data_IF_837686589357
#
_entry.id   IF_837686589357
#
_cell.length_a   1.000
_cell.length_b   1.000
_cell.length_c   1.000
_cell.angle_alpha   90.00
_cell.angle_beta   90.00
_cell.angle_gamma   90.00
#
_symmetry.space_group_name_H-M   'P 1'
#
loop_
_entity.id
_entity.type
_entity.pdbx_description
1 polymer ?
#
# COMPACT_ATOMS: atom_id res chain seq x y z
N UNK A 1 62.07 -43.86 5.19
CA UNK A 1 60.98 -42.59 5.98
C UNK A 1 61.27 -41.87 5.21
N UNK A 2 62.22 -40.67 4.22
CA UNK A 2 62.17 -39.56 3.46
C UNK A 2 60.58 -40.25 2.69
N UNK A 3 61.51 -40.85 1.47
CA UNK A 3 60.44 -41.31 0.61
C UNK A 3 58.80 -41.88 0.54
N UNK A 4 58.55 -43.21 1.76
CA UNK A 4 57.46 -42.62 2.02
C UNK A 4 56.71 -42.13 2.46
N UNK A 5 57.54 -40.79 2.75
CA UNK A 5 56.65 -39.34 3.33
C UNK A 5 56.00 -38.91 2.00
N UNK A 6 56.85 -38.63 1.12
CA UNK A 6 57.13 -37.68 -0.14
C UNK A 6 55.73 -38.61 -1.20
N UNK A 7 55.52 -40.16 -0.77
CA UNK A 7 54.64 -40.55 -1.51
C UNK A 7 53.46 -40.56 -0.65
N UNK A 8 53.27 -40.76 0.97
CA UNK A 8 52.29 -40.49 1.01
C UNK A 8 51.39 -38.79 0.96
N UNK A 9 52.13 -37.76 1.00
CA UNK A 9 51.71 -36.56 0.43
C UNK A 9 51.67 -36.09 -1.31
N UNK A 10 52.48 -36.90 -2.00
CA UNK A 10 51.83 -36.93 -3.20
C UNK A 10 50.57 -37.27 -3.63
N UNK A 11 50.23 -38.69 -2.77
CA UNK A 11 48.75 -39.53 -2.39
C UNK A 11 47.60 -38.43 -1.87
N UNK A 12 47.95 -37.68 -0.84
CA UNK A 12 46.97 -36.79 -0.45
C UNK A 12 46.28 -35.62 -1.62
N UNK A 13 47.75 -35.12 -2.20
CA UNK A 13 47.25 -34.19 -2.92
C UNK A 13 46.75 -34.48 -3.90
N UNK A 14 47.05 -35.64 -4.74
CA UNK A 14 46.24 -36.04 -5.74
C UNK A 14 44.85 -36.92 -5.92
N UNK A 15 44.36 -37.37 -4.34
CA UNK A 15 43.10 -37.35 -3.97
C UNK A 15 42.22 -36.11 -3.81
N UNK A 16 42.58 -34.65 -3.09
CA UNK A 16 42.72 -33.39 -3.29
C UNK A 16 41.97 -33.45 -5.05
N UNK A 17 42.65 -33.19 -5.39
CA UNK A 17 42.88 -32.88 -6.96
C UNK A 17 41.67 -33.53 -7.95
N UNK A 18 41.13 -34.26 -7.16
CA UNK A 18 40.11 -35.63 -8.16
C UNK A 18 38.40 -34.83 -7.43
N UNK A 19 38.48 -34.09 -6.73
CA UNK A 19 37.24 -33.23 -5.49
C UNK A 19 37.11 -31.68 -5.80
N UNK A 20 38.05 -31.30 -7.12
CA UNK A 20 38.01 -30.16 -7.96
C UNK A 20 37.22 -30.35 -8.95
N UNK A 21 35.58 -30.36 -8.47
CA UNK A 21 34.89 -30.24 -10.02
C UNK A 21 34.41 -29.00 -9.70
N UNK A 22 35.13 -28.67 -10.97
CA UNK A 22 34.02 -27.07 -11.98
C UNK A 22 32.87 -27.28 -11.93
N UNK A 23 32.07 -26.41 -11.60
CA UNK A 23 30.88 -25.99 -11.77
C UNK A 23 30.34 -26.48 -13.53
N UNK A 24 30.00 -27.57 -13.68
CA UNK A 24 29.77 -27.72 -15.31
C UNK A 24 28.86 -26.82 -15.44
N UNK A 25 29.17 -25.47 -16.89
CA UNK A 25 28.61 -24.47 -17.22
C UNK A 25 27.24 -25.50 -18.05
N UNK A 26 26.22 -25.53 -17.74
CA UNK A 26 24.95 -26.65 -18.75
C UNK A 26 24.69 -25.89 -20.36
N UNK A 27 25.55 -24.23 -20.29
CA UNK A 27 24.90 -23.52 -21.12
C UNK A 27 23.81 -22.85 -20.79
N UNK A 28 23.31 -22.04 -21.54
CA UNK A 28 21.42 -21.50 -21.40
C UNK A 28 20.97 -22.95 -21.75
N UNK A 29 19.96 -23.46 -20.82
CA UNK A 29 19.01 -23.94 -20.69
C UNK A 29 18.05 -24.14 -22.23
N UNK A 30 18.55 -24.79 -23.20
CA UNK A 30 17.83 -24.80 -24.59
C UNK A 30 16.51 -25.04 -24.28
N UNK A 31 14.95 -24.17 -24.51
CA UNK A 31 13.75 -24.67 -24.63
C UNK A 31 13.71 -25.70 -25.63
N UNK A 32 13.54 -26.78 -25.05
CA UNK A 32 12.63 -27.74 -26.12
C UNK A 32 11.38 -28.28 -25.77
N UNK A 33 10.79 -27.30 -27.16
CA UNK A 33 9.20 -27.51 -26.94
C UNK A 33 9.08 -28.78 -27.36
N UNK A 34 8.32 -29.58 -26.40
CA UNK A 34 7.41 -31.17 -26.80
C UNK A 34 6.51 -31.68 -27.66
N UNK A 35 5.84 -30.01 -28.41
CA UNK A 35 5.00 -30.52 -29.36
C UNK A 35 5.37 -30.07 -30.53
N UNK A 36 4.54 -30.66 -31.80
CA UNK A 36 5.19 -30.23 -32.67
C UNK A 36 4.95 -29.15 -33.33
N UNK A 37 5.00 -28.60 -34.26
CA UNK A 37 4.50 -27.38 -35.02
C UNK A 37 3.35 -27.61 -36.05
N UNK A 38 2.96 -29.04 -35.71
CA UNK A 38 1.65 -29.18 -36.60
C UNK A 38 0.71 -29.44 -35.06
N UNK A 39 1.07 -29.73 -34.37
CA UNK A 39 0.22 -29.27 -33.19
C UNK A 39 -0.09 -28.10 -32.38
N UNK A 40 0.66 -26.71 -32.40
CA UNK A 40 0.78 -25.68 -32.34
C UNK A 40 -0.17 -24.78 -33.42
N UNK A 41 -0.09 -25.20 -34.76
CA UNK A 41 -0.96 -24.92 -35.59
C UNK A 41 -1.98 -24.85 -35.09
N UNK A 42 -2.47 -26.26 -34.88
CA UNK A 42 -3.64 -26.93 -34.68
C UNK A 42 -4.30 -26.20 -33.38
N UNK A 43 -3.69 -26.09 -32.46
CA UNK A 43 -3.85 -25.11 -31.19
C UNK A 43 -4.06 -24.10 -31.47
N UNK A 44 -3.26 -23.33 -32.19
CA UNK A 44 -3.60 -22.00 -33.05
C UNK A 44 -4.52 -21.36 -33.69
N UNK A 45 -4.94 -21.94 -34.53
CA UNK A 45 -6.50 -21.94 -35.37
C UNK A 45 -7.69 -22.26 -34.47
N UNK A 46 -6.96 -23.59 -33.70
CA UNK A 46 -8.98 -23.57 -32.46
C UNK A 46 -8.67 -22.35 -31.64
N UNK A 47 -7.70 -21.87 -31.07
CA UNK A 47 -7.79 -20.65 -29.90
C UNK A 47 -8.27 -19.27 -30.91
N UNK A 48 -7.54 -18.86 -32.48
CA UNK A 48 -8.22 -18.21 -33.18
C UNK A 48 -10.01 -17.93 -33.44
N UNK A 49 -10.66 -19.13 -33.41
CA UNK A 49 -12.03 -19.46 -34.02
C UNK A 49 -12.64 -19.54 -32.73
N UNK A 50 -12.37 -19.49 -31.42
CA UNK A 50 -12.46 -19.68 -29.73
C UNK A 50 -13.49 -18.17 -29.84
N UNK A 51 -14.24 -18.07 -28.60
CA UNK A 51 -15.60 -17.41 -28.19
C UNK A 51 -14.30 -16.46 -27.87
N UNK A 52 -14.65 -14.98 -28.52
CA UNK A 52 -13.59 -13.66 -27.46
C UNK A 52 -14.67 -13.53 -26.48
N UNK A 53 -13.54 -14.00 -25.23
CA UNK A 53 -13.78 -13.45 -23.94
C UNK A 53 -14.33 -12.44 -23.40
N UNK A 54 -14.41 -10.84 -24.80
CA UNK A 54 -14.59 -9.68 -24.19
C UNK A 54 -15.57 -9.77 -25.09
N UNK A 55 -16.30 -10.08 -26.31
CA UNK A 55 -17.45 -9.96 -26.87
C UNK A 55 -17.85 -9.13 -26.37
N UNK A 56 -18.78 -9.93 -25.14
CA UNK A 56 -20.32 -9.28 -24.22
C UNK A 56 -19.61 -7.80 -23.94
N UNK A 57 -18.43 -7.25 -23.67
CA UNK A 57 -18.22 -5.85 -23.59
C UNK A 57 -17.54 -5.01 -24.53
N UNK A 58 -17.72 -5.79 -25.56
CA UNK A 58 -17.58 -4.72 -26.96
C UNK A 58 -18.77 -4.61 -27.67
N UNK A 59 -19.85 -4.83 -27.21
CA UNK A 59 -21.18 -5.64 -27.80
C UNK A 59 -22.12 -5.12 -26.55
N UNK A 60 -21.92 -4.47 -25.42
CA UNK A 60 -22.74 -3.90 -24.09
C UNK A 60 -23.06 -2.58 -24.48
N UNK A 61 -23.24 -1.75 -25.78
CA UNK A 61 -23.62 -0.56 -25.59
C UNK A 61 -22.68 0.86 -24.85
N UNK A 62 -23.47 1.87 -24.68
CA UNK A 62 -22.64 2.73 -23.85
C UNK A 62 -23.42 2.38 -22.77
N UNK A 63 -22.78 2.31 -21.47
CA UNK A 63 -22.96 2.37 -20.02
C UNK A 63 -24.08 3.08 -19.93
N UNK A 64 -24.92 2.62 -18.85
CA UNK A 64 -25.96 3.73 -18.42
C UNK A 64 -25.28 4.85 -17.81
N UNK A 65 -25.27 6.02 -18.00
CA UNK A 65 -25.24 7.06 -17.20
C UNK A 65 -25.15 7.22 -15.85
N UNK A 66 -24.79 7.12 -15.08
CA UNK A 66 -25.11 7.42 -13.32
C UNK A 66 -25.61 8.59 -13.13
N UNK A 67 -26.86 8.70 -12.99
CA UNK A 67 -27.84 9.98 -13.61
C UNK A 67 -27.41 10.62 -11.49
N UNK A 68 -26.74 11.84 -11.81
CA UNK A 68 -26.79 12.51 -10.46
C UNK A 68 -28.46 12.49 -9.81
N UNK A 69 -28.40 12.08 -8.44
CA UNK A 69 -30.02 12.58 -7.93
C UNK A 69 -30.27 14.00 -8.16
N UNK A 70 -29.49 14.84 -7.91
CA UNK A 70 -29.64 16.30 -8.04
C UNK A 70 -29.80 16.99 -9.42
N UNK A 71 -30.74 17.76 -9.98
CA UNK A 71 -30.34 18.68 -11.12
C UNK A 71 -29.16 19.84 -11.79
N UNK A 72 -28.82 19.78 -12.34
CA UNK A 72 -27.34 20.54 -12.63
C UNK A 72 -27.76 21.85 -12.31
N UNK A 73 -28.94 21.96 -12.54
CA UNK A 73 -29.40 23.99 -12.07
C UNK A 73 -29.42 24.09 -10.87
N UNK A 74 -29.72 22.87 -9.89
CA UNK A 74 -29.83 22.94 -8.64
C UNK A 74 -28.22 22.89 -7.99
N UNK A 75 -27.39 22.38 -8.82
CA UNK A 75 -26.03 22.26 -7.97
C UNK A 75 -25.24 23.36 -8.74
N UNK A 76 -25.72 24.13 -9.83
CA UNK A 76 -24.83 25.35 -10.22
C UNK A 76 -25.63 26.78 -8.92
N UNK A 77 -26.65 26.40 -8.42
CA UNK A 77 -27.48 27.67 -7.71
C UNK A 77 -26.41 27.02 -6.08
N UNK A 78 -26.42 26.56 -5.78
CA UNK A 78 -25.94 25.94 -4.89
C UNK A 78 -24.47 26.43 -4.95
N UNK A 79 -23.44 26.11 -5.61
CA UNK A 79 -22.53 26.11 -6.15
C UNK A 79 -22.05 28.22 -6.06
N UNK A 80 -22.88 28.67 -6.50
CA UNK A 80 -23.20 30.17 -6.80
C UNK A 80 -22.67 30.91 -5.70
N UNK A 81 -23.99 30.14 -4.71
CA UNK A 81 -24.23 30.52 -3.43
C UNK A 81 -23.15 30.82 -2.13
N UNK A 82 -22.48 29.12 -2.24
CA UNK A 82 -21.31 28.71 -1.89
C UNK A 82 -20.45 30.16 -1.82
N UNK A 83 -19.93 30.13 -3.47
CA UNK A 83 -18.98 31.06 -3.44
C UNK A 83 -19.52 32.73 -2.87
N UNK A 84 -20.32 32.76 -2.95
CA UNK A 84 -20.78 34.12 -2.09
C UNK A 84 -20.84 34.34 -0.75
N UNK A 85 -21.24 33.48 -0.27
CA UNK A 85 -21.00 33.54 1.17
C UNK A 85 -20.07 33.61 1.38
N UNK A 86 -19.03 34.28 1.10
CA UNK A 86 -17.82 35.04 1.65
C UNK A 86 -16.64 33.70 2.22
N UNK A 87 -15.76 34.12 3.67
CA UNK A 87 -15.08 33.21 4.49
C UNK A 87 -15.86 33.27 5.49
N UNK A 88 -16.01 31.66 5.37
CA UNK A 88 -17.10 31.67 6.86
C UNK A 88 -16.36 32.04 8.35
N UNK A 89 -14.95 31.61 8.46
CA UNK A 89 -14.40 31.92 9.48
C UNK A 89 -13.44 33.71 9.44
N UNK A 90 -14.10 34.21 8.79
CA UNK A 90 -13.62 35.85 8.78
C UNK A 90 -13.29 36.10 10.06
N UNK A 91 -14.96 36.62 11.11
CA UNK A 91 -15.01 36.65 12.29
C UNK A 91 -13.89 35.87 13.01
N UNK A 92 -13.99 34.75 13.24
CA UNK A 92 -12.98 34.03 14.04
C UNK A 92 -11.24 34.63 13.60
N UNK A 93 -11.04 34.39 12.41
CA UNK A 93 -9.85 35.40 11.94
C UNK A 93 -9.49 36.62 12.67
N UNK A 94 -10.58 37.82 12.71
CA UNK A 94 -10.54 38.72 13.25
C UNK A 94 -10.62 39.02 14.78
N UNK A 95 -11.08 37.95 15.57
CA UNK A 95 -11.87 38.22 17.11
C UNK A 95 -10.58 38.48 18.08
N UNK A 96 -9.41 38.66 17.52
CA UNK A 96 -7.91 38.70 18.17
C UNK A 96 -8.28 36.98 19.34
N UNK A 97 -7.36 37.01 20.27
CA UNK A 97 -7.00 36.11 21.01
C UNK A 97 -7.70 36.57 22.40
N UNK A 98 -8.60 35.19 22.68
CA UNK A 98 -9.74 35.58 23.89
C UNK A 98 -8.73 35.92 25.35
N UNK A 99 -9.01 37.13 25.70
CA UNK A 99 -8.46 37.68 27.43
C UNK A 99 -7.95 36.40 27.99
N UNK A 100 -6.87 35.79 28.62
CA UNK A 100 -6.25 35.83 29.47
C UNK A 100 -6.98 35.77 30.83
N UNK A 101 -8.04 34.62 31.24
CA UNK A 101 -8.65 34.94 32.32
C UNK A 101 -7.16 34.72 33.69
N UNK A 102 -6.23 35.81 34.04
CA UNK A 102 -5.64 35.44 34.69
C UNK A 102 -6.84 35.14 36.08
N UNK A 103 -7.17 33.81 36.58
CA UNK A 103 -7.41 33.15 37.81
C UNK A 103 -6.85 33.76 38.90
N UNK A 104 -7.00 34.48 40.16
CA UNK A 104 -6.05 34.45 41.32
C UNK A 104 -5.56 33.52 41.83
N UNK A 105 -6.67 32.40 41.58
CA UNK A 105 -6.11 30.38 42.57
C UNK A 105 -5.37 30.47 41.87
N UNK A 106 -4.01 29.39 43.07
CA UNK A 106 -2.66 28.78 42.20
C UNK A 106 -3.18 27.30 42.13
N UNK A 107 -2.55 26.86 40.88
CA UNK A 107 -2.51 26.06 39.86
C UNK A 107 -3.32 24.50 40.83
N UNK A 108 -2.44 24.55 42.01
CA UNK A 108 -2.71 23.43 43.13
C UNK A 108 -4.11 23.32 43.65
N UNK A 109 -4.70 24.61 43.94
CA UNK A 109 -5.87 24.75 44.48
C UNK A 109 -7.43 24.45 43.40
N UNK A 110 -6.98 24.99 42.26
CA UNK A 110 -7.40 24.59 41.30
C UNK A 110 -7.54 23.14 41.03
N UNK A 111 -6.50 22.13 40.73
CA UNK A 111 -6.68 20.11 41.04
C UNK A 111 -6.97 20.13 42.03
N UNK A 112 -6.77 20.62 43.18
CA UNK A 112 -7.27 19.94 44.64
C UNK A 112 -9.31 20.06 44.15
N UNK A 113 -9.51 21.13 43.81
CA UNK A 113 -11.07 21.03 43.70
C UNK A 113 -11.62 20.38 42.83
N UNK A 114 -10.69 20.19 41.67
CA UNK A 114 -11.46 19.03 40.38
C UNK A 114 -11.07 18.00 41.15
N UNK A 115 -10.08 17.30 42.01
CA UNK A 115 -10.03 16.00 42.16
C UNK A 115 -11.42 15.85 43.00
N UNK A 116 -11.82 16.92 44.21
CA UNK A 116 -12.90 17.14 44.76
C UNK A 116 -14.16 16.37 44.11
N UNK A 117 -14.20 17.61 43.02
CA UNK A 117 -15.55 17.39 42.46
C UNK A 117 -15.40 16.14 41.67
N UNK A 118 -14.33 15.66 41.32
CA UNK A 118 -14.52 14.45 40.42
C UNK A 118 -14.97 13.03 41.58
N UNK A 119 -14.68 13.05 42.68
CA UNK A 119 -15.04 12.35 44.03
C UNK A 119 -15.63 12.55 44.78
N UNK A 120 -17.02 13.61 44.13
CA UNK A 120 -18.51 13.73 44.70
C UNK A 120 -18.21 14.47 45.94
N UNK A 121 -17.23 14.96 46.03
CA UNK A 121 -17.28 15.70 47.61
C UNK A 121 -17.19 17.05 47.67
N UNK A 122 -19.00 17.81 47.91
CA UNK A 122 -18.89 19.03 46.89
C UNK A 122 -18.51 20.03 47.96
N UNK A 123 -18.17 19.81 49.30
CA UNK A 123 -17.84 20.71 50.04
C UNK A 123 -16.22 20.40 50.90
N UNK A 124 -15.10 20.94 50.47
CA UNK A 124 -13.84 21.03 51.67
C UNK A 124 -14.07 22.16 52.35
N UNK A 125 -14.88 22.01 54.13
CA UNK A 125 -15.16 22.95 54.34
C UNK A 125 -13.77 23.57 54.88
N UNK A 126 -13.92 25.28 54.80
CA UNK A 126 -13.01 26.27 55.30
C UNK A 126 -14.30 26.35 56.56
#
# INVERSE_FOLDING_TARGET
MKTTKLLLAAAVLSAFAAGASAEEYQGVLQFQSTASRAAVRADAVAAAHSADQYAEGASSGVPVAIASATDRATVRTQAVAAARAGDLYAEAASAGTAPRLSGTLDRATVRAQAVAVAHGIDTLGL
#
